data_IF_026922142815
#
_entry.id   IF_026922142815
#
_cell.length_a   1.000
_cell.length_b   1.000
_cell.length_c   1.000
_cell.angle_alpha   90.00
_cell.angle_beta   90.00
_cell.angle_gamma   90.00
#
_symmetry.space_group_name_H-M   'P 1'
#
loop_
_entity.id
_entity.type
_entity.pdbx_description
1 polymer ?
#
# COMPACT_ATOMS: atom_id res chain seq x y z
N UNK A 1 -15.54 28.24 -8.49
CA UNK A 1 -14.73 26.99 -7.53
C UNK A 1 -14.73 25.25 -8.06
N UNK A 2 -15.99 25.19 -8.15
CA UNK A 2 -16.91 23.63 -8.19
C UNK A 2 -15.56 23.36 -9.98
N UNK A 3 -16.36 24.42 -10.74
CA UNK A 3 -16.00 23.39 -12.38
C UNK A 3 -14.39 23.02 -12.74
N UNK A 4 -13.60 23.83 -11.59
CA UNK A 4 -12.04 23.29 -12.23
C UNK A 4 -11.19 22.60 -10.76
N UNK A 5 -11.82 22.39 -9.67
CA UNK A 5 -10.88 21.74 -8.74
C UNK A 5 -11.87 20.30 -8.82
N UNK A 6 -12.69 20.17 -8.97
CA UNK A 6 -13.81 19.11 -9.16
C UNK A 6 -12.82 17.96 -10.35
N UNK A 7 -12.71 18.19 -10.79
CA UNK A 7 -11.25 17.30 -12.06
C UNK A 7 -10.31 16.85 -11.47
N UNK A 8 -9.28 18.30 -10.49
CA UNK A 8 -8.02 18.08 -10.19
C UNK A 8 -8.60 16.80 -8.79
N UNK A 9 -9.85 17.19 -8.11
CA UNK A 9 -10.23 16.11 -6.56
C UNK A 9 -10.19 14.50 -7.33
N UNK A 10 -11.15 14.91 -8.50
CA UNK A 10 -11.70 13.10 -9.53
C UNK A 10 -10.14 12.62 -9.35
N UNK A 11 -9.54 13.04 -10.14
CA UNK A 11 -8.05 12.63 -10.68
C UNK A 11 -7.78 12.03 -9.56
N UNK A 12 -7.21 12.94 -8.76
CA UNK A 12 -6.49 12.12 -7.34
C UNK A 12 -7.29 10.97 -6.88
N UNK A 13 -8.82 11.36 -6.50
CA UNK A 13 -9.40 10.14 -6.10
C UNK A 13 -9.27 8.40 -6.96
N UNK A 14 -9.36 9.00 -8.17
CA UNK A 14 -8.73 8.11 -9.42
C UNK A 14 -7.69 7.57 -8.58
N UNK A 15 -6.93 8.62 -9.12
CA UNK A 15 -5.34 7.88 -8.80
C UNK A 15 -5.17 6.86 -7.60
N UNK A 16 -5.61 7.19 -6.21
CA UNK A 16 -5.80 6.68 -4.87
C UNK A 16 -6.24 5.57 -5.23
N UNK A 17 -7.88 5.67 -5.78
CA UNK A 17 -8.41 4.22 -5.82
C UNK A 17 -7.57 3.57 -6.35
N UNK A 18 -7.35 3.49 -8.06
CA UNK A 18 -6.09 2.62 -8.64
C UNK A 18 -5.02 2.27 -7.99
N UNK A 19 -4.65 2.95 -7.32
CA UNK A 19 -3.35 2.66 -6.39
C UNK A 19 -3.87 1.69 -5.33
N UNK A 20 -4.93 1.72 -4.57
CA UNK A 20 -5.42 0.93 -3.51
C UNK A 20 -5.99 -0.52 -4.08
N UNK A 21 -6.11 -0.45 -5.36
CA UNK A 21 -6.66 -1.61 -5.83
C UNK A 21 -5.64 -2.25 -6.23
N UNK A 22 -4.73 -1.82 -7.08
CA UNK A 22 -2.90 -2.45 -7.30
C UNK A 22 -2.60 -2.88 -5.89
N UNK A 23 -2.30 -2.47 -4.83
CA UNK A 23 -1.75 -2.95 -3.70
C UNK A 23 -2.82 -4.43 -3.30
N UNK A 24 -3.99 -3.77 -2.69
CA UNK A 24 -4.89 -4.89 -2.52
C UNK A 24 -4.71 -6.28 -3.49
N UNK A 25 -4.60 -6.04 -4.94
CA UNK A 25 -4.18 -7.43 -5.51
C UNK A 25 -3.27 -7.50 -5.69
N UNK A 26 -2.57 -7.06 -4.97
CA UNK A 26 -0.65 -7.78 -4.74
C UNK A 26 -0.56 -8.35 -3.69
N UNK A 27 -1.67 -8.13 -2.53
CA UNK A 27 -1.56 -8.66 -1.65
C UNK A 27 -1.73 -9.77 -0.83
N UNK A 28 -3.17 -9.79 -1.91
CA UNK A 28 -3.75 -10.88 -2.56
C UNK A 28 -3.19 -12.40 -3.28
N UNK A 29 -1.97 -11.39 -4.01
CA UNK A 29 -1.19 -12.58 -4.95
C UNK A 29 -0.25 -13.43 -3.74
N UNK A 30 0.35 -12.45 -3.19
CA UNK A 30 1.11 -12.96 -1.72
C UNK A 30 1.04 -13.80 -0.55
N UNK A 31 -0.89 -13.60 -0.36
CA UNK A 31 -1.18 -14.32 0.79
C UNK A 31 -1.41 -15.77 0.05
N UNK A 32 -2.07 -15.75 -1.44
CA UNK A 32 -2.08 -17.00 -2.11
C UNK A 32 -0.43 -18.12 -2.03
N UNK A 33 0.54 -17.03 -2.72
CA UNK A 33 1.82 -17.56 -2.67
C UNK A 33 2.49 -18.42 -1.50
N UNK A 34 2.32 -17.51 -0.08
CA UNK A 34 2.70 -17.81 0.79
C UNK A 34 2.10 -19.15 1.74
N UNK A 35 0.77 -19.07 1.41
CA UNK A 35 -0.16 -20.30 1.77
C UNK A 35 0.07 -21.54 1.32
N UNK A 36 0.07 -21.49 0.26
CA UNK A 36 1.03 -22.59 -0.50
C UNK A 36 2.15 -22.74 -0.08
N UNK A 37 3.35 -22.43 0.15
CA UNK A 37 4.42 -22.84 0.88
C UNK A 37 4.35 -23.18 2.36
N UNK A 38 3.33 -22.57 2.98
CA UNK A 38 3.23 -23.01 4.38
C UNK A 38 2.37 -24.47 3.97
N UNK A 39 1.53 -24.91 3.30
CA UNK A 39 1.46 -26.41 3.26
C UNK A 39 2.42 -27.29 2.64
N UNK A 40 3.33 -26.38 1.96
CA UNK A 40 4.05 -27.46 1.32
C UNK A 40 5.54 -27.78 2.36
N UNK A 41 5.85 -26.94 3.00
CA UNK A 41 6.32 -27.03 4.36
C UNK A 41 6.00 -28.07 5.62
N UNK A 42 4.80 -27.85 6.15
CA UNK A 42 3.84 -28.52 6.57
C UNK A 42 3.95 -29.99 6.21
N UNK A 43 3.71 -29.73 4.53
CA UNK A 43 3.79 -31.63 3.94
C UNK A 43 5.36 -32.44 4.07
N UNK A 44 6.13 -31.17 3.93
CA UNK A 44 7.72 -31.82 4.14
C UNK A 44 8.37 -32.55 5.39
N UNK A 45 7.73 -31.62 6.52
CA UNK A 45 7.97 -31.83 7.85
C UNK A 45 6.90 -32.97 7.99
N UNK A 46 5.82 -33.63 7.69
CA UNK A 46 4.90 -34.46 7.78
C UNK A 46 6.34 -35.99 7.53
N UNK A 47 6.80 -35.61 6.17
CA UNK A 47 7.39 -36.93 5.61
C UNK A 47 8.23 -36.99 6.13
N UNK A 48 9.41 -35.69 6.77
CA UNK A 48 10.91 -35.97 7.54
C UNK A 48 10.18 -36.84 8.70
N UNK A 49 9.61 -36.50 9.51
CA UNK A 49 8.73 -37.57 10.81
C UNK A 49 8.54 -39.48 10.12
N UNK A 50 7.42 -39.43 8.98
CA UNK A 50 7.78 -40.70 8.53
C UNK A 50 9.06 -41.35 7.89
N UNK A 51 9.66 -40.55 7.62
CA UNK A 51 11.38 -41.05 7.21
C UNK A 51 11.77 -41.78 8.38
N UNK A 52 12.17 -40.85 9.67
CA UNK A 52 12.85 -41.36 10.72
C UNK A 52 11.76 -42.80 11.61
N UNK A 53 10.36 -42.68 11.27
CA UNK A 53 10.05 -43.39 12.24
C UNK A 53 10.12 -45.29 11.40
N UNK A 54 10.04 -44.94 9.58
CA UNK A 54 10.33 -46.36 8.52
C UNK A 54 11.81 -46.16 8.72
N UNK A 55 13.00 -45.87 8.94
CA UNK A 55 14.05 -45.70 9.40
C UNK A 55 14.07 -47.07 11.23
N UNK A 56 13.33 -46.30 11.87
CA UNK A 56 13.30 -47.17 13.34
C UNK A 56 12.74 -48.53 13.04
N UNK A 57 11.40 -48.30 12.07
CA UNK A 57 11.11 -49.84 11.81
C UNK A 57 11.91 -50.49 11.35
N UNK A 58 12.64 -50.22 10.32
CA UNK A 58 13.29 -51.33 9.55
C UNK A 58 14.96 -51.51 10.27
N UNK A 59 15.04 -50.70 11.66
CA UNK A 59 16.38 -51.14 11.62
C UNK A 59 15.79 -52.06 13.05
N UNK A 60 14.67 -51.95 14.04
CA UNK A 60 14.55 -52.62 14.93
C UNK A 60 14.26 -53.96 14.39
N UNK A 61 13.47 -54.04 13.38
CA UNK A 61 13.16 -55.58 13.18
C UNK A 61 14.65 -55.98 12.19
N UNK A 62 15.37 -55.55 11.93
CA UNK A 62 16.88 -56.09 11.75
C UNK A 62 17.24 -56.45 13.00
N UNK A 63 17.32 -55.69 13.76
CA UNK A 63 17.96 -56.10 15.40
C UNK A 63 17.20 -57.21 15.83
N UNK A 64 15.66 -57.50 15.79
CA UNK A 64 15.40 -58.83 15.92
C UNK A 64 15.33 -60.31 15.51
N UNK A 65 15.56 -59.61 14.05
CA UNK A 65 16.04 -61.00 13.11
C UNK A 65 17.77 -61.17 13.49
N UNK A 66 18.29 -59.78 13.67
CA UNK A 66 19.60 -61.04 14.28
C UNK A 66 19.88 -61.40 15.82
N UNK A 67 18.94 -61.44 16.67
CA UNK A 67 18.92 -62.02 18.18
C UNK A 67 19.47 -60.53 18.96
N UNK A 68 19.59 -59.54 18.08
CA UNK A 68 19.63 -58.51 19.71
C UNK A 68 18.27 -57.79 20.02
N UNK A 69 17.34 -58.22 19.82
CA UNK A 69 16.76 -57.84 20.31
C UNK A 69 15.15 -58.89 20.49
N UNK A 70 14.57 -58.96 21.74
CA UNK A 70 13.45 -60.34 21.78
C UNK A 70 12.42 -60.02 21.77
N UNK A 71 11.86 -58.55 21.51
CA UNK A 71 10.37 -58.39 21.52
C UNK A 71 9.72 -57.50 20.52
N UNK A 72 9.44 -58.59 19.87
CA UNK A 72 8.35 -58.37 18.52
C UNK A 72 7.33 -57.60 18.99
N UNK A 73 6.84 -57.46 19.82
CA UNK A 73 5.79 -56.46 20.36
C UNK A 73 6.19 -55.37 20.03
N UNK A 74 7.17 -54.51 20.58
CA UNK A 74 7.58 -53.39 20.27
C UNK A 74 7.75 -52.86 18.55
N UNK A 75 7.78 -53.91 17.80
CA UNK A 75 8.08 -53.60 15.87
C UNK A 75 6.32 -53.49 15.83
N UNK A 76 5.82 -54.46 16.53
CA UNK A 76 4.22 -54.31 16.19
C UNK A 76 3.36 -52.88 16.61
N UNK A 77 4.19 -52.40 17.88
CA UNK A 77 3.61 -50.74 18.36
C UNK A 77 4.11 -50.14 17.20
N UNK A 78 4.78 -49.92 16.86
CA UNK A 78 5.48 -49.19 15.96
C UNK A 78 5.42 -48.86 14.47
N UNK A 79 4.54 -50.25 14.10
CA UNK A 79 4.38 -50.55 12.68
C UNK A 79 2.92 -49.78 12.48
N UNK A 80 1.93 -49.99 13.98
CA UNK A 80 0.62 -49.19 14.23
C UNK A 80 0.72 -48.12 14.33
N UNK A 81 1.59 -47.33 15.20
CA UNK A 81 1.99 -45.80 14.87
C UNK A 81 2.40 -45.35 13.72
N UNK A 82 2.57 -46.13 12.79
CA UNK A 82 3.42 -45.27 11.53
C UNK A 82 1.98 -45.13 10.88
N UNK A 83 1.31 -46.46 10.82
CA UNK A 83 -0.16 -46.75 9.90
C UNK A 83 -0.89 -45.63 10.39
N UNK A 84 -1.24 -45.26 11.63
CA UNK A 84 -1.64 -43.95 12.43
C UNK A 84 -1.51 -42.62 11.75
N UNK A 85 0.01 -42.50 11.97
CA UNK A 85 0.85 -40.95 11.22
C UNK A 85 0.18 -41.59 10.06
N UNK A 86 0.52 -41.90 9.20
CA UNK A 86 0.84 -41.58 7.62
C UNK A 86 -1.02 -41.39 7.29
N UNK A 87 -1.91 -42.73 8.23
CA UNK A 87 -3.34 -41.94 8.28
C UNK A 87 -3.95 -40.38 8.09
N UNK A 88 -3.55 -39.99 9.19
CA UNK A 88 -3.76 -38.81 9.77
C UNK A 88 -3.43 -37.53 9.00
N UNK A 89 -1.69 -37.98 8.18
CA UNK A 89 -1.82 -37.26 7.07
C UNK A 89 -2.22 -36.77 6.18
N UNK A 90 -2.98 -38.43 5.40
CA UNK A 90 -3.83 -38.41 4.59
C UNK A 90 -5.35 -37.62 4.91
N UNK A 91 -5.65 -37.28 5.87
CA UNK A 91 -6.95 -36.79 6.05
C UNK A 91 -6.44 -34.99 6.51
N UNK A 92 -5.04 -34.76 5.84
CA UNK A 92 -5.00 -33.19 5.82
C UNK A 92 -5.34 -32.84 4.26
N UNK A 93 -5.63 -31.56 4.26
CA UNK A 93 -5.84 -30.90 3.06
C UNK A 93 -4.68 -30.96 2.08
N UNK A 94 -3.70 -30.98 2.38
CA UNK A 94 -2.35 -30.23 1.81
C UNK A 94 -1.47 -31.76 1.48
N UNK A 95 -1.78 -33.04 2.13
CA UNK A 95 -1.68 -34.21 1.55
C UNK A 95 -2.85 -34.58 -0.11
N UNK A 96 -3.46 -33.49 -0.68
CA UNK A 96 -3.83 -34.21 -2.12
C UNK A 96 -2.47 -34.31 -3.26
N UNK A 97 -1.35 -33.30 -2.71
CA UNK A 97 -0.53 -33.23 -3.53
C UNK A 97 0.59 -34.65 -3.35
N UNK A 98 0.47 -35.85 -2.46
CA UNK A 98 1.28 -37.24 -2.58
C UNK A 98 -0.04 -37.60 -1.81
N UNK A 99 -1.00 -37.73 -2.66
CA UNK A 99 -2.50 -39.01 -2.32
C UNK A 99 -1.69 -40.44 -3.17
N UNK A 100 -1.25 -40.56 -4.01
CA UNK A 100 -0.84 -41.64 -4.67
C UNK A 100 0.31 -42.44 -3.60
N UNK A 101 1.54 -41.40 -3.02
CA UNK A 101 2.66 -42.33 -2.34
C UNK A 101 1.62 -42.57 -1.21
N UNK A 102 1.09 -41.71 -0.10
CA UNK A 102 0.21 -42.09 0.83
C UNK A 102 -0.20 -43.63 0.79
N UNK A 103 -1.20 -43.32 0.15
CA UNK A 103 -1.59 -44.50 -0.70
C UNK A 103 -0.74 -45.96 -0.83
N UNK A 104 0.39 -45.57 -1.32
CA UNK A 104 1.35 -46.55 -1.59
C UNK A 104 1.77 -47.26 0.01
N UNK A 105 2.14 -46.49 0.67
CA UNK A 105 3.00 -46.52 1.56
C UNK A 105 1.69 -47.38 2.87
N UNK A 106 0.35 -46.98 3.15
CA UNK A 106 -0.62 -47.35 3.56
C UNK A 106 -0.62 -49.04 2.59
N UNK A 107 -1.06 -49.55 1.67
CA UNK A 107 -0.74 -50.49 1.45
C UNK A 107 0.25 -51.34 1.62
N UNK A 108 1.65 -51.12 1.66
CA UNK A 108 2.70 -51.54 2.05
C UNK A 108 2.87 -51.52 3.49
N UNK A 109 2.47 -50.68 4.53
CA UNK A 109 2.53 -51.02 5.70
C UNK A 109 1.60 -52.33 6.44
N UNK A 110 0.20 -52.25 5.62
CA UNK A 110 -0.49 -53.37 5.24
C UNK A 110 -0.01 -54.71 4.93
N UNK A 111 1.03 -54.86 4.00
CA UNK A 111 2.24 -56.45 3.60
C UNK A 111 2.85 -56.53 4.94
N UNK A 112 3.72 -55.61 5.26
CA UNK A 112 4.37 -55.70 6.92
C UNK A 112 3.79 -56.21 7.69
N UNK A 113 2.53 -55.69 8.07
CA UNK A 113 1.57 -56.24 9.56
C UNK A 113 1.23 -57.12 9.27
N UNK A 114 0.77 -57.83 8.11
CA UNK A 114 0.33 -59.23 7.88
C UNK A 114 1.54 -60.33 8.09
N UNK A 115 2.84 -59.81 7.10
CA UNK A 115 3.49 -60.89 7.58
C UNK A 115 4.30 -60.73 9.19
N UNK A 116 4.17 -59.59 9.52
CA UNK A 116 5.02 -59.28 11.37
C UNK A 116 3.87 -60.71 12.02
N UNK A 117 2.60 -60.58 12.15
CA UNK A 117 1.40 -61.03 12.32
C UNK A 117 1.51 -63.03 12.55
N UNK A 118 1.70 -63.21 10.98
CA UNK A 118 2.18 -64.19 10.72
C UNK A 118 3.53 -64.82 11.77
N UNK A 119 4.00 -63.99 11.79
CA UNK A 119 5.64 -64.53 13.08
C UNK A 119 5.08 -65.09 14.24
N UNK A 120 3.98 -64.64 14.58
CA UNK A 120 3.64 -64.96 16.18
C UNK A 120 2.76 -66.40 16.16
N UNK A 121 2.32 -66.83 15.05
CA UNK A 121 1.23 -68.20 14.65
C UNK A 121 2.12 -69.16 14.71
N UNK A 122 1.64 -70.40 15.21
CA UNK A 122 1.85 -71.60 15.44
C UNK A 122 2.61 -72.07 13.89
N UNK A 123 2.19 -71.37 12.78
CA UNK A 123 2.38 -72.16 11.02
C UNK A 123 3.58 -71.13 10.80
N UNK A 124 3.78 -69.67 11.39
CA UNK A 124 4.72 -69.01 11.14
C UNK A 124 6.25 -69.12 12.12
N UNK A 125 6.04 -69.91 13.07
CA UNK A 125 7.07 -70.44 13.53
C UNK A 125 8.00 -71.57 13.23
N UNK A 126 6.62 -72.28 12.05
CA UNK A 126 7.81 -73.55 11.36
C UNK A 126 8.02 -72.84 9.57
N UNK A 127 7.75 -72.03 9.62
CA UNK A 127 7.93 -70.93 8.07
C UNK A 127 8.86 -69.61 8.35
N UNK A 128 9.41 -69.76 9.87
CA UNK A 128 10.08 -68.10 10.13
C UNK A 128 10.36 -67.10 9.41
N UNK A 129 11.73 -68.04 8.43
CA UNK A 129 12.63 -67.38 7.05
C UNK A 129 11.36 -66.82 6.21
N UNK A 130 10.73 -67.65 5.87
CA UNK A 130 9.55 -67.21 4.91
C UNK A 130 9.06 -65.70 5.41
N UNK A 131 8.79 -65.41 6.18
CA UNK A 131 7.89 -64.08 7.03
C UNK A 131 8.67 -63.20 7.03
N UNK A 132 10.24 -63.63 8.25
CA UNK A 132 11.10 -62.50 8.00
C UNK A 132 11.53 -61.97 6.85
N UNK A 133 11.33 -62.65 5.59
CA UNK A 133 11.96 -62.36 4.63
C UNK A 133 10.89 -61.29 3.69
N UNK A 134 9.67 -61.82 3.97
CA UNK A 134 8.17 -60.85 3.86
C UNK A 134 7.85 -59.41 4.71
N UNK A 135 8.35 -59.61 5.93
CA UNK A 135 8.57 -58.12 6.83
C UNK A 135 9.84 -57.56 6.18
N UNK A 136 10.80 -57.98 5.88
CA UNK A 136 12.20 -57.29 5.73
C UNK A 136 12.05 -56.36 4.33
N UNK A 137 11.15 -57.24 3.03
CA UNK A 137 10.99 -56.85 1.85
C UNK A 137 10.10 -55.67 2.08
N UNK A 138 8.67 -55.91 2.68
CA UNK A 138 7.85 -54.84 2.73
C UNK A 138 8.78 -53.63 3.69
N UNK A 139 9.50 -53.75 4.58
CA UNK A 139 10.72 -52.96 5.31
C UNK A 139 11.30 -51.90 4.05
N UNK A 140 11.86 -52.91 3.50
CA UNK A 140 12.42 -51.96 2.47
C UNK A 140 11.82 -51.17 1.52
N UNK A 141 10.12 -52.17 0.97
CA UNK A 141 9.62 -51.08 -0.02
C UNK A 141 9.32 -49.83 0.85
N UNK A 142 8.40 -49.92 1.86
CA UNK A 142 8.24 -48.56 2.79
C UNK A 142 9.36 -47.36 2.63
N UNK A 143 10.24 -48.21 2.70
CA UNK A 143 11.56 -46.85 3.25
C UNK A 143 11.75 -46.50 1.55
N UNK A 144 11.83 -47.43 1.26
CA UNK A 144 12.06 -46.80 -0.49
C UNK A 144 10.96 -45.82 -1.40
N UNK A 145 9.66 -45.83 -0.82
CA UNK A 145 8.58 -45.09 -1.59
C UNK A 145 8.45 -44.02 -0.58
N UNK A 146 8.74 -43.77 0.93
CA UNK A 146 9.34 -42.65 1.80
C UNK A 146 10.08 -41.89 1.83
N UNK A 147 11.22 -41.97 0.96
CA UNK A 147 12.02 -41.49 0.55
C UNK A 147 11.87 -41.02 -0.75
N UNK A 148 11.17 -41.10 -1.69
CA UNK A 148 10.41 -40.89 -3.16
C UNK A 148 9.70 -39.47 -2.65
N UNK A 149 8.58 -40.09 -1.35
CA UNK A 149 7.68 -39.17 -1.01
C UNK A 149 8.52 -37.43 -0.55
N UNK A 150 9.55 -37.79 0.40
CA UNK A 150 10.34 -36.92 0.79
C UNK A 150 10.75 -35.89 -0.22
N UNK A 151 11.40 -36.68 -1.40
CA UNK A 151 12.14 -36.16 -2.46
C UNK A 151 11.09 -35.23 -3.15
N UNK A 152 9.99 -35.65 -3.48
CA UNK A 152 8.99 -34.82 -3.96
C UNK A 152 8.13 -33.70 -2.88
N UNK A 153 7.90 -33.97 -1.68
CA UNK A 153 7.84 -32.63 -1.01
C UNK A 153 8.88 -32.07 -0.50
N UNK A 154 10.03 -32.01 -0.71
CA UNK A 154 11.27 -31.40 -0.89
C UNK A 154 11.25 -30.17 -1.80
N UNK A 155 10.72 -31.16 -3.52
CA UNK A 155 10.86 -30.37 -4.47
C UNK A 155 9.74 -29.26 -4.62
N UNK A 156 8.72 -29.93 -3.77
CA UNK A 156 7.40 -29.02 -3.94
C UNK A 156 7.58 -27.96 -3.10
N UNK A 157 8.03 -28.16 -1.93
CA UNK A 157 8.53 -26.85 -0.85
C UNK A 157 9.29 -26.09 -1.34
N UNK A 158 10.80 -26.39 -2.52
CA UNK A 158 11.21 -25.76 -3.34
C UNK A 158 10.70 -24.87 -3.90
N UNK A 159 9.97 -25.58 -5.04
CA UNK A 159 9.07 -24.73 -6.05
C UNK A 159 8.11 -23.49 -5.36
N UNK A 160 7.27 -23.77 -4.45
CA UNK A 160 6.33 -23.22 -3.68
C UNK A 160 7.26 -21.90 -2.55
N UNK A 161 8.51 -22.12 -2.53
CA UNK A 161 9.09 -20.84 -1.74
C UNK A 161 9.38 -20.44 -2.92
N UNK A 162 10.28 -20.70 -4.44
CA UNK A 162 10.52 -19.66 -5.09
C UNK A 162 9.56 -18.74 -5.46
N UNK A 163 8.24 -19.46 -6.13
CA UNK A 163 7.10 -18.55 -6.33
C UNK A 163 6.82 -17.61 -4.97
N UNK A 164 6.63 -17.99 -3.73
CA UNK A 164 6.83 -16.74 -2.71
C UNK A 164 7.71 -15.73 -2.75
N UNK A 165 9.02 -16.20 -3.07
CA UNK A 165 9.77 -14.99 -2.98
C UNK A 165 9.92 -13.95 -4.65
N UNK A 166 9.46 -14.72 -5.57
CA UNK A 166 9.31 -13.82 -6.60
C UNK A 166 7.96 -13.08 -6.42
N UNK A 167 6.68 -13.74 -6.16
CA UNK A 167 5.46 -12.46 -6.18
C UNK A 167 5.79 -11.58 -4.20
N UNK A 168 6.88 -11.84 -3.37
CA UNK A 168 7.68 -11.10 -2.57
C UNK A 168 8.06 -9.56 -3.81
N UNK A 169 9.42 -10.21 -4.39
CA UNK A 169 9.81 -9.16 -5.40
C UNK A 169 8.94 -8.14 -5.71
N UNK A 170 7.90 -8.74 -6.68
CA UNK A 170 7.12 -8.31 -7.89
C UNK A 170 6.62 -7.76 -6.93
N UNK A 171 5.46 -7.61 -5.74
CA UNK A 171 4.50 -6.76 -4.72
C UNK A 171 5.68 -5.50 -4.30
N UNK A 172 6.57 -5.88 -4.03
CA UNK A 172 7.66 -5.19 -3.42
C UNK A 172 7.92 -3.73 -4.56
N UNK A 173 7.94 -4.04 -5.68
CA UNK A 173 8.35 -3.23 -7.29
C UNK A 173 7.34 -2.55 -7.32
N UNK A 174 5.78 -3.66 -7.48
CA UNK A 174 4.79 -2.61 -7.59
C UNK A 174 4.65 -1.58 -6.87
N UNK A 175 4.39 -1.72 -5.25
CA UNK A 175 4.51 -1.09 -4.27
C UNK A 175 5.37 0.17 -4.09
N UNK A 176 6.44 0.36 -4.36
CA UNK A 176 7.89 1.18 -4.85
C UNK A 176 7.31 2.29 -5.56
N UNK A 177 7.05 1.39 -7.06
CA UNK A 177 6.30 2.04 -8.20
C UNK A 177 5.24 2.87 -7.89
N UNK A 178 3.75 2.48 -7.49
CA UNK A 178 2.91 3.05 -6.90
C UNK A 178 3.02 4.20 -5.92
N UNK A 179 3.98 3.93 -5.02
CA UNK A 179 4.52 4.74 -4.08
C UNK A 179 4.84 6.44 -4.99
N UNK A 180 6.18 6.05 -5.73
CA UNK A 180 6.32 7.23 -5.82
C UNK A 180 5.64 7.65 -7.12
N UNK A 181 4.88 6.98 -7.85
CA UNK A 181 4.04 8.03 -9.02
C UNK A 181 2.97 8.72 -7.95
N UNK A 182 2.33 8.54 -6.79
CA UNK A 182 1.55 8.49 -6.04
C UNK A 182 1.66 10.24 -4.96
N UNK A 183 3.67 9.74 -4.97
CA UNK A 183 4.30 11.08 -4.59
C UNK A 183 4.25 12.24 -5.42
N UNK A 184 4.56 12.27 -6.96
CA UNK A 184 4.16 12.87 -7.99
C UNK A 184 3.10 13.44 -8.21
N UNK A 185 2.24 13.06 -8.34
CA UNK A 185 0.78 13.26 -8.04
C UNK A 185 0.27 14.11 -6.80
N UNK A 186 0.55 13.55 -5.82
CA UNK A 186 0.61 14.97 -4.97
C UNK A 186 1.31 15.95 -4.73
N UNK A 187 2.67 16.04 -5.06
CA UNK A 187 3.50 17.26 -5.71
C UNK A 187 2.70 17.98 -6.66
N UNK A 188 2.12 17.13 -7.51
CA UNK A 188 1.94 18.13 -8.89
C UNK A 188 0.09 18.60 -8.37
N UNK A 189 -0.62 18.21 -7.59
CA UNK A 189 -1.90 18.29 -7.19
C UNK A 189 -1.64 19.80 -6.12
N UNK A 190 -0.74 20.13 -5.54
CA UNK A 190 -0.20 20.81 -4.55
C UNK A 190 0.32 21.75 -5.49
N UNK A 191 0.99 22.25 -6.49
CA UNK A 191 1.49 22.89 -7.33
C UNK A 191 0.57 23.75 -8.20
N UNK A 192 -0.37 22.76 -8.66
CA UNK A 192 -1.69 23.50 -9.03
C UNK A 192 -2.39 23.68 -7.90
N UNK A 193 -2.85 23.65 -7.12
CA UNK A 193 -3.64 24.28 -5.83
C UNK A 193 -2.93 25.92 -5.49
N UNK A 194 -1.47 25.77 -5.34
CA UNK A 194 -0.90 27.39 -5.46
C UNK A 194 -1.06 27.83 -6.42
N UNK A 195 -0.87 27.69 -7.71
CA UNK A 195 -1.34 28.33 -8.84
C UNK A 195 -2.23 28.78 -9.20
N UNK A 196 -3.47 28.32 -8.59
CA UNK A 196 -4.97 28.34 -9.05
C UNK A 196 -5.67 29.17 -7.95
N UNK A 197 -5.12 29.13 -6.53
CA UNK A 197 -5.91 29.35 -5.60
C UNK A 197 -5.07 30.28 -4.64
N UNK A 198 -4.10 29.78 -3.98
CA UNK A 198 -3.27 30.83 -3.58
C UNK A 198 -2.61 31.67 -3.93
N UNK A 199 -1.75 31.87 -4.98
CA UNK A 199 -1.28 33.30 -5.28
C UNK A 199 -2.23 34.02 -5.90
N UNK A 200 -3.55 33.28 -6.43
CA UNK A 200 -4.49 34.88 -6.56
C UNK A 200 -5.11 35.04 -6.02
N UNK A 201 -5.10 34.64 -4.28
CA UNK A 201 -5.82 35.14 -3.40
C UNK A 201 -4.49 36.23 -2.63
N UNK A 202 -3.55 35.90 -2.89
CA UNK A 202 -2.60 36.71 -1.98
C UNK A 202 -2.16 37.71 -3.09
N UNK A 203 -2.49 37.77 -4.28
CA UNK A 203 -2.62 38.96 -5.41
C UNK A 203 -3.53 39.83 -4.82
N UNK A 204 -4.80 39.43 -4.86
CA UNK A 204 -6.09 39.73 -4.55
C UNK A 204 -6.02 40.78 -3.23
N UNK A 205 -5.49 40.53 -2.13
CA UNK A 205 -5.08 40.91 -0.79
C UNK A 205 -4.42 41.97 -0.74
N UNK A 206 -3.28 41.71 -1.88
CA UNK A 206 -2.11 42.49 -1.94
C UNK A 206 -2.76 43.96 -2.70
N UNK A 207 -3.83 43.89 -3.27
CA UNK A 207 -4.57 44.82 -4.68
C UNK A 207 -5.51 45.59 -3.62
N UNK A 208 -6.56 44.40 -2.39
CA UNK A 208 -7.11 45.11 -1.25
C UNK A 208 -6.20 46.16 -0.26
N UNK A 209 -5.39 45.56 -0.14
CA UNK A 209 -4.63 46.46 1.02
C UNK A 209 -3.86 47.63 0.11
N UNK A 210 -3.46 47.72 -1.04
CA UNK A 210 -3.02 49.00 -1.93
C UNK A 210 -4.11 49.85 -2.06
N UNK A 211 -5.68 49.50 -2.35
CA UNK A 211 -6.13 50.48 -2.28
C UNK A 211 -6.52 51.15 -0.99
N UNK A 212 -6.51 50.69 -0.03
CA UNK A 212 -6.88 50.68 1.53
C UNK A 212 -5.76 51.88 1.30
N UNK A 213 -4.74 52.54 1.33
CA UNK A 213 -3.98 53.12 1.52
C UNK A 213 -3.11 53.94 0.63
N UNK A 214 -4.78 54.49 -0.32
CA UNK A 214 -4.69 55.39 -1.86
C UNK A 214 -3.69 54.82 -2.64
N UNK A 215 -3.60 54.05 -2.90
CA UNK A 215 -2.93 53.70 -4.01
C UNK A 215 -3.81 52.77 -5.53
N UNK A 216 -4.90 53.88 -5.51
CA UNK A 216 -5.73 53.32 -6.92
C UNK A 216 -5.24 53.05 -7.94
N UNK A 217 -4.47 53.19 -8.33
CA UNK A 217 -3.47 52.75 -10.34
C UNK A 217 -3.33 51.46 -10.19
N UNK A 218 -3.21 50.61 -8.80
CA UNK A 218 -2.67 49.47 -9.03
C UNK A 218 -3.96 48.46 -9.53
N UNK A 219 -3.59 47.41 -10.41
CA UNK A 219 -5.01 46.39 -10.90
C UNK A 219 -4.41 45.29 -10.65
N UNK A 220 -5.45 44.05 -10.27
CA UNK A 220 -5.17 42.75 -9.93
C UNK A 220 -5.16 41.87 -11.90
N UNK A 221 -4.22 41.03 -11.73
CA UNK A 221 -4.66 40.61 -13.14
C UNK A 221 -4.76 39.04 -12.73
N UNK A 222 -5.87 38.41 -13.08
CA UNK A 222 -5.74 36.79 -12.42
C UNK A 222 -6.30 36.39 -14.10
N UNK A 223 -5.48 35.90 -14.74
CA UNK A 223 -5.10 35.22 -15.97
C UNK A 223 -6.24 34.32 -16.36
N UNK A 224 -7.08 33.63 -15.46
CA UNK A 224 -7.53 32.46 -15.22
C UNK A 224 -9.35 32.87 -15.41
N UNK A 225 -10.05 32.63 -16.07
CA UNK A 225 -12.21 32.53 -15.92
C UNK A 225 -12.22 31.79 -14.86
N UNK A 226 -12.66 32.47 -13.81
CA UNK A 226 -13.04 31.89 -12.02
C UNK A 226 -13.47 33.19 -11.27
N UNK A 227 -14.24 32.16 -10.55
CA UNK A 227 -15.07 33.19 -9.00
C UNK A 227 -13.50 34.08 -8.71
N UNK A 228 -12.58 33.86 -8.78
CA UNK A 228 -11.62 34.84 -8.68
C UNK A 228 -11.41 36.10 -9.17
N UNK A 229 -10.92 35.81 -10.65
CA UNK A 229 -10.97 36.55 -11.80
C UNK A 229 -12.40 37.81 -11.60
N UNK A 230 -13.70 37.28 -11.28
CA UNK A 230 -14.71 38.11 -11.34
C UNK A 230 -14.70 39.00 -9.82
N UNK A 231 -14.00 38.14 -8.76
CA UNK A 231 -13.54 39.20 -7.95
C UNK A 231 -12.59 40.24 -7.87
N UNK A 232 -11.32 40.18 -8.75
CA UNK A 232 -10.43 40.94 -9.43
C UNK A 232 -11.06 42.04 -10.24
N UNK A 233 -12.10 41.78 -11.16
CA UNK A 233 -12.73 42.45 -11.60
C UNK A 233 -13.16 43.70 -11.17
N UNK A 234 -14.13 42.99 -10.33
CA UNK A 234 -15.39 44.04 -9.23
C UNK A 234 -14.04 45.16 -8.65
N UNK A 235 -12.81 44.61 -8.09
CA UNK A 235 -11.95 45.25 -7.15
C UNK A 235 -11.29 46.32 -8.19
N UNK A 236 -10.68 45.79 -9.23
CA UNK A 236 -10.79 46.80 -10.30
C UNK A 236 -11.78 48.09 -10.60
N UNK A 237 -12.80 47.52 -10.77
CA UNK A 237 -13.63 48.54 -11.20
C UNK A 237 -13.94 49.63 -10.05
N UNK A 238 -13.28 49.23 -8.71
CA UNK A 238 -13.97 50.06 -7.24
C UNK A 238 -12.71 50.86 -7.56
N UNK A 239 -11.68 50.68 -7.70
CA UNK A 239 -10.43 51.37 -7.62
C UNK A 239 -10.38 52.33 -8.96
N UNK A 240 -11.01 51.98 -10.34
CA UNK A 240 -11.12 52.86 -10.93
C UNK A 240 -11.99 54.07 -10.35
N UNK A 241 -13.23 53.34 -10.03
CA UNK A 241 -14.18 54.78 -8.99
C UNK A 241 -13.30 55.42 -8.42
N UNK A 242 -12.51 55.30 -7.38
CA UNK A 242 -11.82 55.57 -6.11
C UNK A 242 -10.49 56.98 -6.55
N UNK A 243 -10.29 56.05 -7.69
CA UNK A 243 -9.04 57.32 -8.88
C UNK A 243 -9.72 58.48 -9.26
N UNK A 244 -10.81 58.29 -10.28
CA UNK A 244 -11.54 59.17 -10.43
C UNK A 244 -12.58 60.42 -9.41
N UNK A 245 -12.79 59.73 -8.09
CA UNK A 245 -12.96 60.71 -7.36
C UNK A 245 -11.78 61.20 -6.82
N UNK A 246 -10.80 60.66 -6.01
CA UNK A 246 -9.20 61.32 -5.92
C UNK A 246 -9.06 62.62 -7.01
N UNK A 247 -8.98 62.35 -8.26
CA UNK A 247 -8.60 62.99 -9.42
C UNK A 247 -9.61 64.45 -8.94
N UNK A 248 -11.26 64.09 -9.25
CA UNK A 248 -12.01 65.57 -8.65
C UNK A 248 -11.80 66.19 -7.63
N UNK A 249 -11.53 65.09 -6.35
CA UNK A 249 -10.99 66.12 -5.22
C UNK A 249 -10.49 66.89 -5.26
N UNK A 250 -8.82 66.55 -5.83
CA UNK A 250 -7.36 67.20 -6.38
C UNK A 250 -7.99 68.57 -7.24
N UNK A 251 -8.80 68.13 -8.27
CA UNK A 251 -8.70 69.41 -9.22
C UNK A 251 -9.70 70.35 -8.18
N UNK A 252 -11.22 70.23 -7.75
CA UNK A 252 -11.91 71.14 -6.86
C UNK A 252 -11.04 71.67 -5.68
N UNK A 253 -9.70 71.16 -4.68
CA UNK A 253 -8.98 71.59 -3.86
C UNK A 253 -8.00 72.43 -5.12
N UNK A 254 -7.64 72.27 -6.27
CA UNK A 254 -6.85 73.32 -6.76
C UNK A 254 -7.83 74.81 -7.05
N UNK A 255 -9.06 74.37 -7.92
CA UNK A 255 -9.50 75.57 -8.07
C UNK A 255 -10.17 76.25 -6.71
N UNK A 256 -10.46 76.09 -5.76
CA UNK A 256 -10.45 76.56 -4.38
C UNK A 256 -9.34 77.24 -3.77
N UNK A 257 -8.25 76.65 -3.97
CA UNK A 257 -6.81 77.57 -3.64
C UNK A 257 -7.59 78.61 -4.32
N UNK A 258 -6.89 78.72 -5.95
CA UNK A 258 -6.86 79.33 -6.75
C UNK A 258 -8.38 80.87 -6.77
N UNK A 259 -9.47 80.52 -5.68
CA UNK A 259 -10.51 81.17 -5.51
C UNK A 259 -9.90 81.99 -4.55
N UNK A 260 -9.30 81.52 -3.21
CA UNK A 260 -8.56 82.07 -1.80
C UNK A 260 -7.94 83.03 -2.48
N UNK A 261 -6.93 82.73 -3.57
CA UNK A 261 -5.91 83.33 -3.67
C UNK A 261 -6.41 84.75 -4.52
N UNK A 262 -7.24 84.96 -5.42
CA UNK A 262 -7.87 86.06 -6.06
C UNK A 262 -8.84 86.54 -5.33
N UNK A 263 -9.66 85.91 -4.28
CA UNK A 263 -10.24 86.86 -3.22
C UNK A 263 -9.78 87.31 -2.15
N UNK A 264 -8.47 87.07 -1.71
CA UNK A 264 -6.60 87.70 -1.17
C UNK A 264 -6.64 88.88 -1.39
N UNK A 265 -6.40 88.58 -2.76
CA UNK A 265 -5.91 89.75 -3.70
C UNK A 265 -7.17 91.00 -3.98
N UNK A 266 -8.14 90.56 -4.01
CA UNK A 266 -9.55 91.55 -4.03
C UNK A 266 -9.49 92.30 -3.14
N UNK A 267 -9.21 91.54 -1.77
CA UNK A 267 -9.32 92.51 -0.11
C UNK A 267 -8.43 93.14 0.06
N UNK A 268 -7.00 92.68 -0.65
CA UNK A 268 -6.11 93.54 -0.42
C UNK A 268 -6.27 95.09 -1.12
N UNK A 269 -6.81 95.07 -2.16
CA UNK A 269 -7.14 95.82 -3.15
C UNK A 269 -7.65 97.04 -2.64
N UNK A 270 -8.80 96.15 -2.34
CA UNK A 270 -9.95 96.72 -1.12
C UNK A 270 -9.58 97.31 -0.30
N UNK A 271 -9.11 97.00 0.86
CA UNK A 271 -8.17 97.66 1.88
C UNK A 271 -7.35 98.77 1.37
N UNK A 272 -6.36 98.30 0.51
CA UNK A 272 -5.46 99.80 -0.08
C UNK A 272 -6.73 100.88 -0.29
N UNK A 273 -7.71 100.72 -1.42
CA UNK A 273 -8.58 101.85 -1.65
C UNK A 273 -9.68 102.21 -0.59
N UNK A 274 -10.15 101.66 -0.08
CA UNK A 274 -10.10 102.28 1.26
C UNK A 274 -9.48 103.08 2.31
N UNK A 275 -7.99 102.38 2.38
CA UNK A 275 -7.13 103.27 3.26
C UNK A 275 -6.55 104.75 2.37
N UNK A 276 -6.44 104.68 1.32
CA UNK A 276 -6.30 105.69 0.45
C UNK A 276 -7.08 106.82 0.92
N UNK A 277 -8.58 106.53 0.37
CA UNK A 277 -9.78 106.89 0.63
C UNK A 277 -10.06 107.98 1.96
N UNK A 278 -9.37 106.95 3.09
CA UNK A 278 -9.42 107.60 4.20
C UNK A 278 -8.55 108.90 4.59
N UNK A 279 -7.53 108.71 4.16
CA UNK A 279 -6.31 109.28 3.97
C UNK A 279 -7.07 110.65 2.88
N UNK A 280 -7.69 110.72 1.81
CA UNK A 280 -8.33 111.69 1.70
C UNK A 280 -9.07 112.61 2.31
N UNK A 281 -9.84 112.01 2.57
CA UNK A 281 -11.22 112.45 3.65
C UNK A 281 -10.47 113.53 4.97
N UNK A 282 -9.76 112.46 5.61
CA UNK A 282 -8.56 113.06 7.06
C UNK A 282 -8.07 114.09 6.43
N UNK A 283 -8.11 114.90 5.16
CA UNK A 283 -7.06 115.95 4.86
C UNK A 283 -8.35 117.26 4.56
N UNK A 284 -9.24 116.72 4.44
CA UNK A 284 -10.57 118.41 4.32
C UNK A 284 -10.75 118.63 5.47
#
# INVERSE_FOLDING_TARGET
>A
MKRRILPVVILLAVVIAIGGYLISYQLHSIDRSNDKWQSAESLKDYFSHIGEDTQMLRTNFYMYVAGFNEDLNREIDLAIDLESDVLAIKEAPESALLEEELAAILLKIGYYNEALSGLVTAEGVAHKKNYVNKVSQSAEEIGLIVKQAIQKAEDIEGGAREANLEALKKSREVIVLVSLISILIIAFTVYLIVQMLSRPVDDLLEGIEGIAVGKYSHRVKIHYESELSRVADALNSMSDVLEDRDQEITTINEELNAQNEELSDINIQLESAVSEKTKELSYK
#
